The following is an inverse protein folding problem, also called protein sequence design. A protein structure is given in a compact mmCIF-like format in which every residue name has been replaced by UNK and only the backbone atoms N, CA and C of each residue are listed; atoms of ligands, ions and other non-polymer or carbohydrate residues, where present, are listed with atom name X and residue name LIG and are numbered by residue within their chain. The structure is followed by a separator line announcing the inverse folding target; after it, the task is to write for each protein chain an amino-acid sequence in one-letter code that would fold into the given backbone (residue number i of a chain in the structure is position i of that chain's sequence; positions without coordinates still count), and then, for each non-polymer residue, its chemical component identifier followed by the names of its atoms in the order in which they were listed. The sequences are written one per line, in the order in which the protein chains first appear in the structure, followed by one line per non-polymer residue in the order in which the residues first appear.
data_IF_349242846174
#
_entry.id   IF_349242846174
#
_cell.length_a   1.000
_cell.length_b   1.000
_cell.length_c   1.000
_cell.angle_alpha   90.00
_cell.angle_beta   90.00
_cell.angle_gamma   90.00
#
_symmetry.space_group_name_H-M   'P 1'
#
loop_
_entity.id
_entity.type
_entity.pdbx_description
1 polymer ?
#
# COMPACT_ATOMS: atom_id res chain seq x y z
N UNK A 1 5.42 -10.93 -7.63
CA UNK A 1 5.06 -9.33 -8.38
C UNK A 1 6.64 -8.64 -8.87
N UNK A 2 6.79 -8.77 -10.11
CA UNK A 2 8.08 -8.56 -10.65
C UNK A 2 8.42 -7.00 -11.16
N UNK A 3 7.14 -6.31 -10.11
CA UNK A 3 6.81 -4.94 -10.24
C UNK A 3 8.15 -3.98 -9.16
N UNK A 4 8.74 -4.46 -8.66
CA UNK A 4 9.98 -3.78 -7.73
C UNK A 4 11.19 -3.91 -8.59
N UNK A 5 11.46 -5.15 -9.41
CA UNK A 5 12.42 -5.82 -10.15
C UNK A 5 12.42 -4.65 -11.31
N UNK A 6 11.36 -4.12 -11.94
CA UNK A 6 11.27 -3.65 -13.05
C UNK A 6 11.72 -1.66 -12.82
N UNK A 7 11.52 -1.16 -11.75
CA UNK A 7 11.66 -0.01 -11.13
C UNK A 7 13.34 0.03 -10.42
N UNK A 8 14.10 0.38 -10.36
CA UNK A 8 15.19 1.01 -9.99
C UNK A 8 14.81 2.30 -9.00
N UNK A 9 14.22 1.97 -8.00
CA UNK A 9 13.87 2.90 -6.86
C UNK A 9 14.61 2.34 -6.09
N UNK A 10 15.72 3.52 -5.16
CA UNK A 10 16.43 3.37 -4.10
C UNK A 10 15.85 4.30 -2.96
N UNK A 11 15.95 3.51 -1.96
CA UNK A 11 16.35 5.04 -0.23
C UNK A 11 16.70 5.08 0.55
N UNK A 12 16.98 5.59 1.73
CA UNK A 12 17.92 6.18 2.55
C UNK A 12 18.98 4.04 2.75
N UNK A 13 17.73 3.38 3.09
CA UNK A 13 18.23 1.83 3.43
C UNK A 13 18.61 1.14 2.48
N UNK A 14 18.78 1.07 1.12
CA UNK A 14 18.51 0.50 0.00
C UNK A 14 17.58 0.22 -1.23
N UNK A 15 17.29 -0.88 -1.81
CA UNK A 15 16.56 -0.55 -2.88
C UNK A 15 15.43 -1.54 -2.70
N UNK A 16 13.98 -0.86 -2.91
CA UNK A 16 12.76 -1.08 -2.96
C UNK A 16 12.55 -2.76 -3.26
N UNK A 17 13.24 -3.08 -3.76
CA UNK A 17 13.05 -4.95 -4.38
C UNK A 17 13.84 -5.95 -3.22
N UNK A 18 15.12 -4.89 -2.12
CA UNK A 18 15.16 -5.72 -1.54
C UNK A 18 14.36 -5.42 -0.51
N UNK A 19 13.97 -4.32 0.48
CA UNK A 19 12.80 -4.32 1.16
C UNK A 19 11.73 -5.16 1.26
N UNK A 20 11.25 -5.43 -0.39
CA UNK A 20 10.11 -6.03 -0.52
C UNK A 20 10.60 -8.09 -0.89
N UNK A 21 11.73 -8.14 -0.36
CA UNK A 21 12.21 -9.68 -0.82
C UNK A 21 11.74 -10.33 -2.14
N UNK A 22 11.59 -9.54 -3.14
CA UNK A 22 11.06 -9.91 -4.92
C UNK A 22 9.57 -9.94 -4.71
N UNK A 23 9.12 -10.59 -4.23
CA UNK A 23 7.49 -10.95 -4.62
C UNK A 23 6.71 -10.82 -3.60
N UNK A 24 7.04 -10.10 -2.24
CA UNK A 24 6.14 -9.57 -1.31
C UNK A 24 6.30 -7.89 -0.59
N UNK A 25 5.72 -7.77 -1.81
CA UNK A 25 5.48 -6.13 -1.64
C UNK A 25 4.34 -5.87 -0.48
N UNK A 26 4.77 -4.95 0.14
CA UNK A 26 3.95 -4.07 1.28
C UNK A 26 3.79 -2.40 1.29
N UNK A 27 2.99 -1.99 1.44
CA UNK A 27 3.05 -0.54 1.67
C UNK A 27 1.56 0.06 2.46
N UNK A 28 1.85 1.09 3.25
CA UNK A 28 0.82 1.89 4.32
C UNK A 28 -0.22 2.56 2.80
N UNK A 29 -1.35 1.82 3.01
CA UNK A 29 -2.78 2.42 2.23
C UNK A 29 -2.37 1.72 0.81
N UNK A 30 -1.52 0.93 0.52
CA UNK A 30 -0.76 0.40 -0.99
C UNK A 30 -0.21 1.94 -1.87
N UNK A 31 0.18 3.07 -1.10
CA UNK A 31 0.61 4.15 -1.54
C UNK A 31 2.08 4.65 -0.84
N UNK A 32 2.23 4.34 0.27
CA UNK A 32 3.70 4.77 1.28
C UNK A 32 4.05 3.48 1.72
N UNK A 33 5.56 3.52 1.52
CA UNK A 33 6.76 2.51 2.32
C UNK A 33 7.36 3.15 3.15
N UNK A 34 7.92 2.52 4.38
CA UNK A 34 8.69 2.94 5.15
C UNK A 34 10.16 3.26 5.15
N UNK A 35 10.68 3.66 4.80
CA UNK A 35 12.34 4.55 4.65
C UNK A 35 11.70 4.66 2.96
N UNK A 36 11.21 5.35 2.54
CA UNK A 36 11.31 5.73 0.96
C UNK A 36 10.29 6.80 1.34
N UNK A 37 11.21 8.02 1.65
CA UNK A 37 10.66 9.55 1.58
C UNK A 37 10.18 9.95 0.23
N UNK A 38 9.03 10.59 0.10
CA UNK A 38 8.04 11.16 -0.81
C UNK A 38 8.04 10.49 -1.95
N UNK A 39 8.30 8.88 -1.75
CA UNK A 39 7.66 8.03 -2.52
C UNK A 39 6.43 7.33 -2.22
N UNK A 40 5.37 8.17 -3.42
CA UNK A 40 4.09 7.58 -3.49
C UNK A 40 3.82 7.00 -4.71
N UNK A 41 3.02 5.69 -4.35
CA UNK A 41 2.32 5.13 -5.40
C UNK A 41 0.62 4.88 -5.52
N UNK A 42 0.47 5.25 -7.28
CA UNK A 42 -1.34 5.39 -7.26
C UNK A 42 -1.01 3.34 -7.42
N UNK A 43 -2.02 2.51 -7.64
CA UNK A 43 -2.28 1.17 -7.96
C UNK A 43 -1.57 0.63 -7.17
N UNK A 44 -0.41 0.58 -6.18
CA UNK A 44 0.36 0.05 -5.43
C UNK A 44 -0.29 -1.17 -4.56
N UNK A 45 0.76 -2.04 -4.04
CA UNK A 45 0.09 -3.16 -3.14
C UNK A 45 -0.93 -3.14 -2.90
N UNK A 46 -1.85 -4.69 -2.28
CA UNK A 46 -2.72 -4.41 -1.76
C UNK A 46 -4.15 -3.29 -2.04
N UNK A 47 -4.08 -2.90 -3.22
CA UNK A 47 -5.22 -1.88 -3.86
C UNK A 47 -5.42 -2.67 -5.26
N UNK A 48 -5.49 -3.81 -5.34
CA UNK A 48 -6.75 -4.19 -6.69
C UNK A 48 -7.59 -4.42 -5.78
N UNK A 49 -8.72 -5.01 -7.30
CA UNK A 49 -9.93 -5.08 -7.04
C UNK A 49 -9.98 -6.93 -6.60
N UNK A 50 -10.41 -7.46 -5.73
CA UNK A 50 -10.99 -8.53 -5.93
C UNK A 50 -12.62 -8.84 -5.37
N UNK A 51 -12.97 -8.11 -5.82
CA UNK A 51 -14.91 -8.44 -5.32
C UNK A 51 -15.19 -7.66 -6.79
N UNK A 52 -14.98 -6.83 -7.44
CA UNK A 52 -15.46 -6.36 -8.38
C UNK A 52 -15.19 -4.59 -8.12
N UNK A 53 -15.75 -3.72 -8.76
CA UNK A 53 -15.75 -2.24 -8.79
C UNK A 53 -14.92 -1.51 -9.92
N UNK A 54 -14.63 -0.20 -9.34
CA UNK A 54 -13.88 0.39 -10.17
C UNK A 54 -12.44 0.37 -10.15
N UNK A 55 -11.08 0.20 -10.70
CA UNK A 55 -9.91 0.42 -10.84
C UNK A 55 -10.13 2.20 -10.60
N UNK A 56 -10.81 2.71 -11.43
CA UNK A 56 -10.57 4.28 -12.23
C UNK A 56 -10.93 4.62 -10.19
N UNK A 57 -12.25 4.57 -9.68
CA UNK A 57 -11.92 4.73 -8.58
C UNK A 57 -11.37 4.27 -7.49
N UNK A 58 -10.38 3.93 -7.33
CA UNK A 58 -8.72 3.43 -6.61
C UNK A 58 -8.19 4.57 -6.99
N UNK A 59 -8.52 4.59 -8.11
CA UNK A 59 -7.33 5.55 -8.62
C UNK A 59 -7.59 7.10 -8.03
N UNK A 60 -8.90 7.43 -8.12
CA UNK A 60 -9.37 8.90 -7.56
C UNK A 60 -8.99 8.51 -5.98
N UNK A 61 -9.46 7.35 -5.27
CA UNK A 61 -9.07 7.15 -3.94
C UNK A 61 -7.69 8.10 -3.56
N UNK A 62 -6.32 7.22 -4.73
CA UNK A 62 -5.47 7.65 -4.54
C UNK A 62 -4.51 8.92 -4.67
N UNK A 63 -5.27 9.49 -5.76
CA UNK A 63 -4.94 10.68 -6.18
C UNK A 63 -5.62 11.94 -5.34
N UNK A 64 -6.67 11.79 -4.67
CA UNK A 64 -6.91 12.36 -3.48
C UNK A 64 -5.96 12.16 -2.40
N UNK A 65 -6.09 11.19 -1.82
CA UNK A 65 -4.91 11.24 -0.46
C UNK A 65 -3.15 11.56 -1.00
N UNK A 66 -2.93 11.34 -1.92
CA UNK A 66 -1.55 12.32 -2.79
C UNK A 66 -1.58 13.47 -2.75
N UNK A 67 -2.34 14.08 -3.21
CA UNK A 67 -2.85 15.76 -3.28
C UNK A 67 -2.64 16.29 -2.20
N UNK A 68 -3.87 14.88 -1.36
CA UNK A 68 -3.96 16.03 0.04
C UNK A 68 -2.69 16.21 0.61
N UNK A 69 -1.81 14.60 1.06
CA UNK A 69 0.01 14.75 1.48
C UNK A 69 0.27 15.78 1.19
N UNK A 70 0.53 15.67 -0.36
CA UNK A 70 1.25 17.18 -0.77
C UNK A 70 1.06 18.22 -0.45
N UNK A 71 -0.32 18.45 -0.31
CA UNK A 71 -0.71 20.06 0.17
C UNK A 71 -0.64 20.10 1.66
N UNK A 72 -0.34 18.97 2.66
CA UNK A 72 -0.36 19.04 3.81
C UNK A 72 1.41 19.46 3.78
N UNK A 73 2.17 18.80 3.42
CA UNK A 73 3.44 18.98 3.40
C UNK A 73 3.97 20.33 3.50
N UNK A 74 3.24 21.25 2.05
CA UNK A 74 3.57 22.53 1.78
C UNK A 74 2.75 23.49 3.02
N UNK A 75 2.15 23.02 3.63
CA UNK A 75 1.53 23.72 4.58
C UNK A 75 2.23 23.90 5.73
N UNK A 76 2.66 22.94 6.04
CA UNK A 76 3.20 22.47 8.00
C UNK A 76 5.17 22.82 7.25
N UNK A 77 5.19 23.45 6.07
CA UNK A 77 6.91 22.98 6.01
C UNK A 77 7.37 21.76 5.83
N UNK A 78 7.44 20.48 5.68
CA UNK A 78 7.50 19.24 5.48
C UNK A 78 8.37 18.90 4.24
N UNK A 79 9.42 18.82 4.49
CA UNK A 79 10.30 18.77 3.25
C UNK A 79 10.28 17.33 3.05
N UNK A 80 10.23 16.30 3.59
CA UNK A 80 10.33 14.55 3.57
C UNK A 80 9.25 14.23 4.38
N UNK A 81 8.65 12.90 3.67
CA UNK A 81 7.38 11.97 4.38
C UNK A 81 7.27 10.66 4.26
N UNK A 82 7.71 9.88 5.03
CA UNK A 82 7.13 8.48 4.24
C UNK A 82 6.46 7.63 5.94
N UNK A 83 6.13 6.90 5.41
CA UNK A 83 4.90 6.09 6.23
C UNK A 83 5.93 5.47 7.52
N UNK A 84 5.22 5.76 8.48
CA UNK A 84 6.28 4.47 10.02
C UNK A 84 5.95 3.11 9.85
N UNK A 85 6.82 2.66 9.93
CA UNK A 85 6.69 0.97 9.90
C UNK A 85 6.02 0.50 10.55
N UNK A 86 5.24 0.99 12.06
CA UNK A 86 3.99 0.75 12.94
C UNK A 86 2.64 1.02 11.99
N UNK A 87 3.09 1.95 11.47
CA UNK A 87 1.56 2.63 10.46
C UNK A 87 1.40 1.20 9.42
N UNK A 88 2.39 1.22 8.53
CA UNK A 88 2.09 -0.20 7.65
C UNK A 88 2.15 -1.52 8.38
N UNK A 89 2.81 -1.85 9.88
CA UNK A 89 2.50 -3.03 10.12
C UNK A 89 1.02 -3.22 10.82
N UNK A 90 0.34 -2.59 11.17
CA UNK A 90 -0.89 -2.18 11.83
C UNK A 90 -1.56 -2.38 10.35
N UNK A 91 -1.55 -1.19 9.21
CA UNK A 91 -2.62 -1.89 8.05
C UNK A 91 -2.56 -3.54 7.11
N UNK A 92 -1.13 -3.91 7.32
CA UNK A 92 -0.97 -5.63 6.74
C UNK A 92 -1.29 -6.08 8.24
N UNK A 93 -1.58 -6.24 9.13
CA UNK A 93 -1.95 -6.42 10.18
C UNK A 93 -3.83 -6.87 9.17
N UNK A 94 -4.53 -5.89 9.43
CA UNK A 94 -5.85 -5.20 9.10
C UNK A 94 -6.27 -6.32 7.78
N UNK A 95 -5.07 -5.84 6.53
CA UNK A 95 -5.06 -6.47 5.48
C UNK A 95 -5.13 -7.96 5.69
N UNK A 96 -4.38 -8.59 6.16
CA UNK A 96 -4.06 -10.20 6.30
C UNK A 96 -5.42 -10.84 6.79
N UNK A 97 -6.10 -9.76 8.18
CA UNK A 97 -7.17 -11.15 8.47
C UNK A 97 -8.11 -10.83 7.56
N UNK A 98 -8.39 -9.36 6.80
CA UNK A 98 -9.66 -9.22 6.18
C UNK A 98 -9.50 -10.11 4.98
N UNK A 99 -8.34 -11.14 4.72
CA UNK A 99 -8.37 -11.65 3.87
C UNK A 99 -8.58 -13.36 4.11
N UNK A 100 -8.67 -13.50 5.41
CA UNK A 100 -8.37 -15.19 6.35
C UNK A 100 -9.67 -15.74 5.69
N UNK A 101 -10.70 -15.30 6.05
CA UNK A 101 -11.57 -16.65 5.26
C UNK A 101 -12.47 -16.08 4.06
N UNK A 102 -11.39 -15.76 3.14
CA UNK A 102 -11.97 -15.46 1.51
C UNK A 102 -11.11 -16.48 0.70
N UNK A 103 -12.21 -17.25 -0.47
CA UNK A 103 -12.11 -17.99 -1.06
C UNK A 103 -10.94 -18.14 -1.59
N UNK A 104 -10.15 -17.07 -2.05
CA UNK A 104 -8.56 -17.68 -3.06
C UNK A 104 -7.58 -17.85 -1.54
N UNK A 105 -7.58 -17.80 -0.33
CA UNK A 105 -6.81 -18.24 0.85
C UNK A 105 -7.25 -19.83 0.83
N UNK A 106 -8.11 -20.50 0.55
CA UNK A 106 -8.59 -21.48 0.95
C UNK A 106 -7.85 -22.48 0.12
N UNK A 107 -7.60 -23.72 1.06
CA UNK A 107 -5.94 -24.80 0.76
C UNK A 107 -5.93 -24.94 -0.56
N UNK A 108 -7.15 -25.48 -1.23
CA UNK A 108 -7.46 -25.60 -2.79
C UNK A 108 -7.36 -25.05 -3.72
N UNK A 109 -7.28 -23.62 -3.76
CA UNK A 109 -7.23 -22.97 -4.73
C UNK A 109 -5.61 -22.30 -4.65
N UNK A 110 -5.37 -22.44 -6.38
CA UNK A 110 -4.27 -21.64 -6.98
C UNK A 110 -4.85 -20.23 -7.22
N UNK A 111 -4.17 -19.51 -6.93
CA UNK A 111 -4.13 -18.27 -7.30
C UNK A 111 -2.94 -17.45 -7.81
N UNK A 112 -2.87 -16.56 -8.75
CA UNK A 112 -2.05 -15.45 -8.78
C UNK A 112 -2.25 -14.28 -8.03
N UNK A 113 -3.22 -14.33 -6.84
CA UNK A 113 -3.05 -13.26 -5.85
C UNK A 113 -2.59 -13.44 -5.02
N UNK A 114 -2.02 -14.64 -4.45
CA UNK A 114 -0.79 -15.03 -3.57
C UNK A 114 0.66 -15.13 -4.20
N UNK A 115 1.54 -14.59 -3.64
CA UNK A 115 2.95 -14.65 -3.40
C UNK A 115 3.53 -16.15 -3.05
N UNK A 116 4.92 -16.25 -2.90
CA UNK A 116 5.71 -17.53 -3.10
C UNK A 116 5.46 -17.97 -1.73
N UNK A 117 4.94 -17.20 -0.99
CA UNK A 117 4.71 -17.51 0.72
C UNK A 117 3.58 -17.65 1.42
N UNK A 118 2.75 -17.83 0.37
CA UNK A 118 1.34 -18.10 0.38
C UNK A 118 0.26 -16.71 0.68
N UNK A 119 1.40 -15.68 0.73
CA UNK A 119 0.10 -14.44 1.18
C UNK A 119 0.06 -13.77 -0.19
N UNK A 120 -1.87 -12.93 0.07
CA UNK A 120 -1.94 -12.30 -0.63
C UNK A 120 -1.65 -11.06 -0.77
N UNK A 121 -1.25 -10.64 -1.70
CA UNK A 121 -0.57 -8.92 -2.17
C UNK A 121 -1.07 -7.88 -2.78
N UNK A 122 -1.59 -8.21 -3.64
CA UNK A 122 -2.25 -7.75 -5.14
C UNK A 122 -3.82 -7.21 -4.62
N UNK A 123 -4.75 -7.57 -3.99
CA UNK A 123 -6.07 -7.28 -4.11
C UNK A 123 -6.53 -6.89 -2.31
N UNK A 124 -7.47 -6.10 -2.31
CA UNK A 124 -7.65 -5.67 -0.94
C UNK A 124 -8.89 -6.36 -1.07
N UNK A 125 -8.99 -6.68 0.85
CA UNK A 125 -10.22 -7.93 1.23
C UNK A 125 -11.60 -6.59 1.49
N UNK A 126 -11.60 -5.22 1.74
CA UNK A 126 -12.30 -4.00 2.33
C UNK A 126 -13.24 -4.08 0.63
N UNK A 127 -14.43 -3.20 1.14
CA UNK A 127 -15.32 -2.65 0.30
C UNK A 127 -14.90 -1.14 -0.59
N UNK A 128 -14.92 -0.85 -1.58
CA UNK A 128 -14.55 0.32 -2.22
C UNK A 128 -15.10 1.61 -0.93
N UNK A 129 -16.24 1.50 -0.46
CA UNK A 129 -16.18 3.15 0.53
C UNK A 129 -15.14 2.56 1.71
N UNK A 130 -15.17 1.57 1.90
CA UNK A 130 -13.95 1.22 3.41
C UNK A 130 -12.78 1.61 2.99
N UNK A 131 -12.32 1.53 1.92
CA UNK A 131 -11.22 2.06 1.04
C UNK A 131 -10.90 3.21 0.89
N UNK A 132 -12.41 4.14 0.54
CA UNK A 132 -12.38 5.79 0.76
C UNK A 132 -12.31 6.17 1.60
N UNK A 133 -12.95 5.63 2.93
CA UNK A 133 -12.74 6.08 4.26
C UNK A 133 -11.47 6.28 5.12
N UNK A 134 -10.45 5.00 4.87
CA UNK A 134 -9.09 5.31 4.89
C UNK A 134 -8.57 6.04 4.35
N UNK A 135 -8.67 6.80 3.23
CA UNK A 135 -7.90 7.60 2.35
C UNK A 135 -8.36 9.02 2.19
N UNK A 136 -9.40 9.35 3.16
CA UNK A 136 -9.95 10.66 2.58
C UNK A 136 -9.21 11.99 3.54
N UNK A 137 -8.57 11.47 4.93
CA UNK A 137 -7.32 11.93 5.40
C UNK A 137 -6.55 11.29 5.69
N UNK A 138 -5.31 12.74 5.86
CA UNK A 138 -3.43 12.13 5.60
C UNK A 138 -3.57 12.59 6.94
N UNK A 139 -3.29 11.04 8.08
CA UNK A 139 -2.86 11.28 9.74
C UNK A 139 -1.47 11.65 9.98
N UNK A 140 -0.91 12.48 9.90
CA UNK A 140 0.58 12.59 10.19
C UNK A 140 1.19 11.82 11.44
N UNK A 141 0.78 11.18 12.12
CA UNK A 141 0.58 10.90 13.09
C UNK A 141 1.26 9.54 13.05
N UNK A 142 0.87 9.28 11.34
CA UNK A 142 1.19 7.41 11.13
C UNK A 142 2.57 7.80 9.88
N UNK A 143 3.13 9.09 10.03
CA UNK A 143 4.51 9.62 9.04
C UNK A 143 5.62 9.74 9.81
N UNK A 144 6.69 9.87 9.43
CA UNK A 144 7.94 10.26 9.75
C UNK A 144 7.55 11.18 8.54
N UNK A 145 8.48 12.53 9.31
CA UNK A 145 8.48 13.65 8.74
C UNK A 145 9.83 14.54 8.79
N UNK A 146 10.05 15.26 8.19
CA UNK A 146 11.65 16.16 8.36
C UNK A 146 11.57 16.63 6.98
#
# INVERSE_FOLDING_TARGET
SKMASRLNITGPKGALSEVWNGDDPQAYLGISVPEFPNLFMMAGPTTGLGHGGSGIFIAECHAHYIANTIVTMLNEGIDQMSATQQAQDAYMSDYNKGHADMIWMHPGVTTYYRNSKGRVYSVMPWRLVDYWNMTREVKLSDYEVG
#
